data_IF_783384522651
#
_entry.id   IF_783384522651
#
_cell.length_a   1.000
_cell.length_b   1.000
_cell.length_c   1.000
_cell.angle_alpha   90.00
_cell.angle_beta   90.00
_cell.angle_gamma   90.00
#
_symmetry.space_group_name_H-M   'P 1'
#
loop_
_entity.id
_entity.type
_entity.pdbx_description
1 polymer ?
#
# COMPACT_ATOMS: atom_id res chain seq x y z
N UNK A 1 -31.44 -1.85 -14.32
CA UNK A 1 -30.00 -2.36 -14.31
C UNK A 1 -29.57 -1.07 -13.06
N UNK A 2 -28.53 -1.77 -11.94
CA UNK A 2 -27.92 -0.41 -10.97
C UNK A 2 -26.62 -0.11 -12.69
N UNK A 3 -26.15 1.11 -12.67
CA UNK A 3 -25.27 1.53 -13.05
C UNK A 3 -24.55 2.34 -12.03
N UNK A 4 -22.97 2.34 -12.52
CA UNK A 4 -21.63 2.72 -11.96
C UNK A 4 -22.04 4.17 -11.89
N UNK A 5 -21.51 4.71 -11.29
CA UNK A 5 -21.82 5.74 -10.56
C UNK A 5 -20.56 7.17 -11.29
N UNK A 6 -20.86 7.71 -11.76
CA UNK A 6 -19.37 8.07 -13.06
C UNK A 6 -19.25 9.55 -12.36
N UNK A 7 -20.09 10.16 -11.54
CA UNK A 7 -19.25 11.27 -10.75
C UNK A 7 -18.47 11.14 -9.61
N UNK A 8 -18.87 9.64 -8.92
CA UNK A 8 -18.01 8.90 -7.86
C UNK A 8 -16.69 8.74 -8.64
N UNK A 9 -17.34 7.63 -9.33
CA UNK A 9 -15.62 7.20 -10.29
C UNK A 9 -14.51 8.39 -10.68
N UNK A 10 -15.40 9.71 -11.13
CA UNK A 10 -14.65 10.95 -11.71
C UNK A 10 -13.73 11.75 -10.59
N UNK A 11 -14.31 11.53 -9.37
CA UNK A 11 -13.66 11.89 -8.12
C UNK A 11 -12.35 11.07 -7.22
N UNK A 12 -13.04 9.84 -7.70
CA UNK A 12 -11.84 9.08 -6.70
C UNK A 12 -11.31 8.36 -7.92
N UNK A 13 -10.26 9.05 -9.23
CA UNK A 13 -9.24 9.09 -10.08
C UNK A 13 -8.08 9.85 -9.93
N UNK A 14 -6.94 8.87 -9.89
CA UNK A 14 -5.92 9.67 -9.66
C UNK A 14 -5.46 10.69 -11.08
N UNK A 15 -4.35 11.40 -10.68
CA UNK A 15 -4.33 12.45 -11.71
C UNK A 15 -3.90 11.37 -12.89
N UNK A 16 -4.08 11.57 -14.05
CA UNK A 16 -3.38 10.58 -15.11
C UNK A 16 -1.47 10.96 -15.08
N UNK A 17 -0.87 9.69 -15.73
CA UNK A 17 0.42 9.91 -16.01
C UNK A 17 0.44 10.72 -16.80
N UNK A 18 1.59 11.87 -16.47
CA UNK A 18 2.11 12.67 -18.14
C UNK A 18 3.49 11.82 -18.23
N UNK A 19 3.77 12.17 -19.98
CA UNK A 19 4.80 11.64 -20.55
C UNK A 19 5.75 12.42 -20.27
N UNK A 20 6.88 11.98 -19.27
CA UNK A 20 8.44 12.69 -18.58
C UNK A 20 8.75 13.15 -20.24
N UNK A 21 8.90 14.24 -20.47
CA UNK A 21 9.90 15.20 -20.91
C UNK A 21 11.91 14.59 -20.67
N UNK A 22 11.95 13.86 -19.19
CA UNK A 22 13.11 13.47 -18.89
C UNK A 22 13.81 12.37 -19.86
N UNK A 23 14.92 12.37 -20.35
CA UNK A 23 15.88 11.75 -21.13
C UNK A 23 16.66 11.36 -19.92
N UNK A 24 16.56 9.88 -20.05
CA UNK A 24 17.55 9.34 -18.74
C UNK A 24 17.30 9.06 -17.55
N UNK A 25 17.37 8.19 -16.91
CA UNK A 25 17.49 8.55 -15.09
C UNK A 25 18.82 8.70 -14.77
N UNK A 26 18.70 9.93 -13.39
CA UNK A 26 19.68 9.94 -12.83
C UNK A 26 20.74 8.73 -12.25
N UNK A 27 21.21 8.32 -13.22
CA UNK A 27 22.36 7.30 -12.49
C UNK A 27 23.23 7.76 -11.13
N UNK A 28 22.09 7.05 -9.99
CA UNK A 28 22.51 7.65 -8.55
C UNK A 28 24.18 6.59 -8.43
N UNK A 29 25.35 7.40 -8.15
CA UNK A 29 26.16 6.98 -7.77
C UNK A 29 26.04 5.72 -6.78
N UNK A 30 26.78 4.54 -6.87
CA UNK A 30 26.86 3.16 -5.73
C UNK A 30 27.71 3.25 -4.31
N UNK A 31 26.62 3.20 -3.41
CA UNK A 31 26.98 2.98 -2.07
C UNK A 31 28.83 2.49 -2.10
N UNK A 32 29.65 3.26 -1.45
CA UNK A 32 30.97 2.91 -1.14
C UNK A 32 31.08 1.40 0.17
N UNK A 33 32.00 0.90 -0.35
CA UNK A 33 32.03 -0.31 0.39
C UNK A 33 32.76 0.34 1.84
N UNK A 34 32.01 -0.26 2.75
CA UNK A 34 32.16 0.30 4.48
C UNK A 34 32.66 -1.41 4.84
N UNK A 35 33.26 -1.19 6.19
CA UNK A 35 33.82 -2.11 7.31
C UNK A 35 32.81 -1.64 8.34
N UNK A 36 31.78 -2.79 8.48
CA UNK A 36 30.79 -2.35 9.63
C UNK A 36 31.05 -3.54 10.97
N UNK A 37 31.19 -4.76 10.47
CA UNK A 37 31.30 -5.90 11.09
C UNK A 37 32.79 -6.79 11.44
N UNK A 38 33.65 -5.84 10.47
CA UNK A 38 35.12 -6.78 10.40
C UNK A 38 35.20 -8.40 9.72
N UNK A 39 33.66 -8.68 9.67
CA UNK A 39 33.90 -9.85 9.00
C UNK A 39 33.57 -9.42 7.32
N UNK A 40 34.17 -9.84 6.54
CA UNK A 40 34.28 -9.46 5.12
C UNK A 40 33.19 -10.36 4.39
N UNK A 41 32.98 -11.33 4.67
CA UNK A 41 32.01 -11.76 3.84
C UNK A 41 29.97 -11.18 4.45
N UNK A 42 30.56 -10.62 5.43
CA UNK A 42 28.87 -9.98 6.10
C UNK A 42 28.83 -8.52 5.93
N UNK A 43 30.33 -7.80 5.85
CA UNK A 43 30.52 -6.78 5.50
C UNK A 43 30.01 -6.44 3.58
N UNK A 44 30.01 -7.47 2.74
CA UNK A 44 29.97 -7.95 1.70
C UNK A 44 28.26 -7.55 1.45
N UNK A 45 27.66 -8.65 1.61
CA UNK A 45 26.28 -8.99 2.04
C UNK A 45 25.37 -7.54 2.82
N UNK A 46 25.72 -7.19 3.42
CA UNK A 46 25.41 -5.57 3.98
C UNK A 46 25.97 -4.42 2.63
N UNK A 47 26.68 -4.57 1.95
CA UNK A 47 26.97 -3.50 0.82
C UNK A 47 25.98 -4.06 -0.08
N UNK A 48 26.00 -5.21 -0.77
CA UNK A 48 24.64 -5.62 -1.90
C UNK A 48 23.83 -5.58 -1.33
N UNK A 49 22.86 -5.49 -0.10
CA UNK A 49 21.80 -4.85 0.62
C UNK A 49 21.49 -3.29 0.29
N UNK A 50 22.74 -2.35 0.09
CA UNK A 50 22.73 -1.00 0.07
C UNK A 50 22.66 -1.14 -1.41
N UNK A 51 23.66 -1.33 -2.62
CA UNK A 51 23.63 -1.44 -3.81
C UNK A 51 22.04 -1.87 -4.18
N UNK A 52 21.35 -3.28 -3.54
CA UNK A 52 19.57 -3.64 -3.92
C UNK A 52 18.82 -2.47 -3.56
N UNK A 53 18.72 -1.47 -2.05
CA UNK A 53 18.11 -0.85 -1.79
C UNK A 53 18.35 0.41 -2.76
N UNK A 54 19.05 0.66 -3.78
CA UNK A 54 19.25 1.97 -4.59
C UNK A 54 18.15 2.07 -5.73
N UNK A 55 17.54 0.79 -5.91
CA UNK A 55 16.06 0.39 -6.49
C UNK A 55 16.83 0.79 -8.22
N UNK A 56 18.05 0.52 -8.46
CA UNK A 56 18.63 0.29 -10.06
C UNK A 56 18.51 -0.69 -10.74
N UNK A 57 17.70 -0.98 -11.39
CA UNK A 57 17.72 -2.82 -12.06
C UNK A 57 19.16 -2.89 -12.54
N UNK A 58 19.83 -2.28 -12.97
CA UNK A 58 21.39 -2.90 -13.28
C UNK A 58 22.25 -3.03 -12.28
N UNK A 59 22.44 -1.88 -11.29
CA UNK A 59 23.13 -2.77 -10.06
C UNK A 59 22.46 -3.68 -9.12
N UNK A 60 21.03 -3.59 -9.56
CA UNK A 60 20.62 -5.28 -8.69
C UNK A 60 20.68 -6.42 -8.95
N UNK A 61 20.54 -6.29 -10.47
CA UNK A 61 20.85 -7.58 -11.10
C UNK A 61 22.38 -7.60 -10.76
N UNK A 62 23.06 -7.28 -11.16
CA UNK A 62 24.80 -7.23 -10.55
C UNK A 62 25.16 -8.18 -9.31
N UNK A 63 24.62 -7.38 -8.12
CA UNK A 63 24.35 -7.20 -7.01
C UNK A 63 23.69 -8.86 -6.26
N UNK A 64 22.74 -9.24 -7.38
CA UNK A 64 22.25 -10.75 -7.01
C UNK A 64 23.28 -11.61 -7.46
N UNK A 65 23.39 -11.33 -8.57
CA UNK A 65 24.65 -11.98 -9.38
C UNK A 65 25.96 -12.37 -8.25
N UNK A 66 26.47 -11.29 -7.90
CA UNK A 66 27.69 -11.41 -6.87
C UNK A 66 27.44 -12.48 -5.46
N UNK A 67 26.15 -12.02 -5.55
CA UNK A 67 25.95 -12.61 -3.71
C UNK A 67 25.51 -14.07 -3.94
N UNK A 68 25.19 -14.69 -5.29
CA UNK A 68 25.26 -16.13 -6.01
C UNK A 68 26.99 -16.76 -5.94
N UNK A 69 28.34 -15.81 -6.11
CA UNK A 69 29.31 -15.99 -5.92
C UNK A 69 30.10 -16.16 -4.42
N UNK A 70 29.28 -15.74 -3.69
CA UNK A 70 29.54 -16.34 -1.91
C UNK A 70 29.58 -17.57 -1.75
N UNK A 71 30.43 -18.39 -1.45
CA UNK A 71 30.99 -19.31 -1.39
C UNK A 71 30.14 -20.04 -0.21
N UNK A 72 29.95 -19.03 1.32
CA UNK A 72 29.48 -19.38 2.03
C UNK A 72 27.89 -19.57 2.06
N UNK A 73 27.10 -20.62 2.29
CA UNK A 73 25.69 -19.94 2.72
C UNK A 73 25.18 -18.76 3.10
N UNK A 74 24.88 -18.30 2.34
CA UNK A 74 24.05 -16.58 3.28
C UNK A 74 23.44 -16.77 4.37
N UNK A 75 22.59 -18.17 4.87
CA UNK A 75 21.93 -18.27 6.07
C UNK A 75 22.97 -18.50 7.27
N UNK A 76 24.31 -18.66 7.14
CA UNK A 76 25.36 -19.04 7.49
C UNK A 76 25.94 -17.63 8.19
N UNK A 77 26.22 -16.40 7.21
CA UNK A 77 26.07 -15.23 7.21
C UNK A 77 25.42 -14.61 7.71
N UNK A 78 23.88 -14.71 7.71
CA UNK A 78 22.82 -14.20 8.49
C UNK A 78 22.89 -14.25 9.88
N UNK A 79 23.37 -15.84 10.30
CA UNK A 79 23.80 -16.21 11.78
C UNK A 79 25.09 -15.32 12.43
N UNK A 80 25.87 -15.16 11.77
CA UNK A 80 27.23 -14.42 12.30
C UNK A 80 26.58 -12.92 12.18
N UNK A 81 25.91 -12.27 11.26
CA UNK A 81 25.48 -10.77 11.70
C UNK A 81 24.46 -10.74 12.90
N UNK A 82 23.54 -12.04 13.25
CA UNK A 82 22.52 -11.63 14.06
C UNK A 82 23.56 -12.22 15.47
N UNK A 83 24.40 -12.32 15.24
CA UNK A 83 25.52 -12.99 16.52
C UNK A 83 26.57 -11.36 16.91
N UNK A 84 26.88 -11.16 15.62
CA UNK A 84 27.13 -9.75 16.00
C UNK A 84 26.17 -8.94 16.62
N UNK A 85 25.10 -8.73 16.01
CA UNK A 85 24.32 -7.39 16.54
C UNK A 85 23.72 -7.93 18.18
N UNK A 86 23.45 -8.96 18.33
CA UNK A 86 23.33 -9.36 20.01
C UNK A 86 24.69 -8.87 20.79
N UNK A 87 25.57 -9.17 20.07
CA UNK A 87 26.70 -8.56 20.99
C UNK A 87 26.90 -6.90 20.98
N UNK A 88 26.77 -6.24 19.87
CA UNK A 88 27.10 -5.01 20.36
C UNK A 88 25.63 -4.19 20.01
N UNK A 89 24.20 -4.65 20.20
CA UNK A 89 23.13 -3.57 20.50
C UNK A 89 23.13 -3.63 22.29
N UNK A 90 24.45 -3.84 23.15
CA UNK A 90 23.29 -4.04 24.28
C UNK A 90 22.46 -5.05 25.05
N UNK A 91 22.07 -6.31 24.35
CA UNK A 91 21.54 -7.16 24.21
C UNK A 91 19.75 -6.64 24.00
N UNK A 92 19.61 -5.76 23.18
CA UNK A 92 18.67 -4.95 22.70
C UNK A 92 17.52 -5.89 21.55
N UNK A 93 16.84 -6.76 21.79
CA UNK A 93 15.84 -7.42 21.87
C UNK A 93 15.37 -7.38 20.32
N UNK A 94 14.90 -6.09 19.84
CA UNK A 94 14.64 -5.66 18.92
C UNK A 94 15.37 -5.78 17.83
N UNK A 95 16.68 -4.91 18.26
CA UNK A 95 17.76 -4.80 17.25
C UNK A 95 18.01 -6.16 16.29
N UNK A 96 17.78 -7.45 17.79
CA UNK A 96 18.23 -8.93 17.07
C UNK A 96 16.84 -9.02 16.26
N UNK A 97 15.73 -9.08 16.66
CA UNK A 97 14.88 -9.37 15.70
C UNK A 97 14.59 -8.71 14.03
N UNK A 98 15.26 -7.30 14.30
CA UNK A 98 15.22 -6.51 13.02
C UNK A 98 16.94 -7.20 11.92
N UNK A 99 17.67 -7.98 12.88
CA UNK A 99 18.44 -8.57 11.72
C UNK A 99 18.04 -9.93 11.34
N UNK A 100 17.02 -10.42 11.21
CA UNK A 100 16.67 -11.87 10.96
C UNK A 100 16.03 -11.28 9.28
N UNK A 101 16.18 -12.17 8.34
CA UNK A 101 15.68 -11.99 7.36
C UNK A 101 16.94 -10.86 6.55
N UNK A 102 18.21 -10.54 6.88
CA UNK A 102 19.84 -10.66 6.24
C UNK A 102 20.13 -10.78 4.81
N UNK A 103 19.93 -12.15 4.81
CA UNK A 103 19.89 -13.17 4.00
C UNK A 103 18.90 -12.76 2.54
N UNK A 104 17.88 -12.23 3.09
CA UNK A 104 16.99 -12.39 2.02
C UNK A 104 16.95 -10.94 1.08
N UNK A 105 18.27 -11.44 -0.15
CA UNK A 105 18.07 -10.14 -1.09
C UNK A 105 17.66 -10.05 -2.20
N UNK A 106 17.10 -11.31 -2.08
CA UNK A 106 15.55 -11.43 -3.69
C UNK A 106 14.63 -10.90 -3.06
N UNK A 107 13.98 -11.04 -2.04
CA UNK A 107 13.19 -10.11 -1.46
C UNK A 107 13.03 -8.53 -1.20
N UNK A 108 14.00 -8.25 -0.83
CA UNK A 108 15.09 -6.78 -0.60
C UNK A 108 14.91 -6.26 -2.18
N UNK A 109 15.44 -7.29 -3.01
CA UNK A 109 15.55 -6.82 -4.56
C UNK A 109 13.97 -6.36 -5.37
N UNK A 110 12.90 -7.38 -4.84
CA UNK A 110 11.61 -7.02 -5.67
C UNK A 110 11.11 -5.93 -5.07
N UNK A 111 10.91 -5.03 -3.23
CA UNK A 111 10.32 -4.37 -2.96
C UNK A 111 11.40 -3.23 -3.36
N UNK A 112 12.35 -3.18 -3.54
CA UNK A 112 13.29 -1.74 -3.70
C UNK A 112 13.03 -2.01 -5.37
N UNK A 113 12.46 -2.74 -6.03
CA UNK A 113 12.41 -2.29 -7.70
C UNK A 113 11.06 -1.70 -7.82
N UNK A 114 10.04 -2.56 -6.87
CA UNK A 114 8.67 -2.06 -6.46
C UNK A 114 8.22 -0.99 -6.46
N UNK A 115 8.73 -0.38 -5.41
CA UNK A 115 9.39 0.93 -4.93
C UNK A 115 9.32 2.18 -5.42
N UNK A 116 11.14 1.73 -6.94
CA UNK A 116 11.19 2.47 -7.68
C UNK A 116 10.08 2.80 -8.60
N UNK A 117 9.72 1.64 -9.13
CA UNK A 117 8.16 1.91 -10.13
C UNK A 117 7.04 2.93 -9.59
N UNK A 118 6.99 2.82 -8.30
CA UNK A 118 5.90 3.51 -7.83
C UNK A 118 6.15 4.51 -7.45
N UNK A 119 7.77 4.90 -7.28
CA UNK A 119 8.43 6.80 -7.30
C UNK A 119 8.35 6.98 -8.25
N UNK A 120 8.60 6.19 -9.36
CA UNK A 120 8.76 6.73 -11.05
C UNK A 120 7.14 7.08 -11.09
N UNK A 121 6.26 6.27 -11.22
CA UNK A 121 4.89 6.36 -10.99
C UNK A 121 4.05 7.61 -10.59
N UNK A 122 4.91 7.96 -9.25
CA UNK A 122 4.64 9.27 -8.67
C UNK A 122 4.54 10.80 -9.10
N UNK A 123 5.96 10.46 -9.49
CA UNK A 123 6.48 11.85 -10.67
C UNK A 123 5.92 11.94 -11.53
N UNK A 124 5.03 11.08 -12.21
CA UNK A 124 4.75 10.99 -13.55
C UNK A 124 3.20 11.66 -13.63
N UNK A 125 3.01 11.31 -12.21
CA UNK A 125 0.73 11.71 -12.32
C UNK A 125 1.19 12.92 -10.77
N UNK A 126 1.82 13.14 -10.67
CA UNK A 126 1.72 14.39 -9.28
C UNK A 126 3.11 15.30 -9.73
N UNK A 127 3.07 16.68 -9.69
CA UNK A 127 4.03 17.92 -9.79
C UNK A 127 4.39 17.96 -8.42
N UNK A 128 6.23 18.00 -8.42
CA UNK A 128 7.05 18.17 -7.08
C UNK A 128 6.67 17.71 -5.73
N UNK A 129 5.81 18.47 -4.86
CA UNK A 129 5.27 17.77 -3.75
C UNK A 129 3.83 17.82 -3.58
N UNK A 130 3.43 17.81 -4.92
CA UNK A 130 1.60 17.86 -5.08
C UNK A 130 0.91 16.56 -4.56
N UNK A 131 2.09 15.77 -4.92
CA UNK A 131 1.37 14.27 -3.91
C UNK A 131 1.10 13.83 -2.59
N UNK A 132 1.77 14.71 -1.76
CA UNK A 132 1.34 15.36 -0.29
C UNK A 132 0.29 16.20 -0.41
N UNK A 133 -0.27 17.07 -1.21
CA UNK A 133 -1.22 17.83 -1.14
C UNK A 133 -2.78 16.93 -0.47
N UNK A 134 -3.70 17.46 -0.27
CA UNK A 134 -4.97 17.03 -0.26
C UNK A 134 -5.81 16.96 -1.04
N UNK A 135 -5.92 15.67 -1.90
CA UNK A 135 -6.82 15.76 -3.24
C UNK A 135 -8.28 15.77 -3.17
N UNK A 136 -8.68 15.72 -4.39
CA UNK A 136 -10.01 16.50 -3.99
C UNK A 136 -11.15 15.16 -3.50
N UNK A 137 -10.87 14.08 -3.33
CA UNK A 137 -11.13 13.40 -2.71
C UNK A 137 -11.32 13.14 -0.80
N UNK A 138 -10.09 13.66 -0.53
CA UNK A 138 -9.53 14.42 0.93
C UNK A 138 -10.58 15.16 1.11
N UNK A 139 -10.27 16.65 0.39
CA UNK A 139 -11.37 17.05 0.09
C UNK A 139 -12.87 17.32 1.02
N UNK A 140 -13.20 16.40 -0.03
CA UNK A 140 -14.80 16.26 -0.06
C UNK A 140 -14.73 15.07 1.38
N UNK A 141 -14.11 14.73 1.80
CA UNK A 141 -14.16 13.67 3.07
C UNK A 141 -13.84 14.57 4.00
N UNK A 142 -13.06 15.83 4.14
CA UNK A 142 -13.17 16.97 5.32
C UNK A 142 -14.47 17.66 4.91
N UNK A 143 -14.93 17.81 4.29
CA UNK A 143 -16.07 18.56 4.68
C UNK A 143 -17.49 18.01 4.52
N UNK A 144 -17.30 16.66 4.27
CA UNK A 144 -18.57 16.09 4.67
C UNK A 144 -18.32 15.93 6.29
N UNK A 145 -17.49 15.66 6.87
CA UNK A 145 -17.58 15.67 8.16
C UNK A 145 -17.01 16.53 9.40
N UNK A 146 -16.31 17.67 8.36
CA UNK A 146 -16.56 19.19 9.13
C UNK A 146 -16.91 19.14 10.46
N UNK A 147 -18.42 18.92 10.31
CA UNK A 147 -19.51 19.15 11.50
C UNK A 147 -20.18 17.60 12.03
N UNK A 148 -19.58 17.10 11.78
CA UNK A 148 -19.92 15.67 12.03
C UNK A 148 -19.87 15.41 13.90
N UNK A 149 -20.84 14.81 14.50
CA UNK A 149 -20.93 15.14 16.00
C UNK A 149 -20.16 13.81 16.46
N UNK A 150 -19.20 14.01 17.17
CA UNK A 150 -18.66 12.94 17.70
C UNK A 150 -17.33 12.12 17.13
N UNK A 151 -17.10 12.85 15.74
CA UNK A 151 -15.75 12.54 15.43
C UNK A 151 -14.92 13.29 15.30
N UNK A 152 -13.91 12.82 16.01
CA UNK A 152 -12.73 13.02 16.72
C UNK A 152 -11.09 12.65 15.40
N UNK A 153 -11.28 11.30 15.39
CA UNK A 153 -10.64 10.41 14.39
C UNK A 153 -11.30 8.88 13.60
N UNK A 154 -10.44 8.67 13.36
CA UNK A 154 -10.87 7.61 12.27
C UNK A 154 -11.12 6.15 12.96
N UNK A 155 -10.83 5.97 14.03
CA UNK A 155 -10.94 4.93 15.26
C UNK A 155 -11.80 5.41 16.25
N UNK A 156 -11.95 7.07 16.71
CA UNK A 156 -13.07 7.24 17.64
C UNK A 156 -13.71 8.27 17.02
N UNK A 157 -14.78 7.77 16.54
CA UNK A 157 -16.36 8.60 15.96
C UNK A 157 -17.34 7.13 15.94
N UNK A 158 -18.13 8.46 16.05
CA UNK A 158 -19.83 7.47 15.77
C UNK A 158 -19.71 7.20 14.19
N UNK A 159 -19.57 5.75 13.86
CA UNK A 159 -20.11 5.37 12.42
C UNK A 159 -20.99 5.83 12.02
N UNK A 160 -22.12 5.60 13.05
CA UNK A 160 -23.52 5.62 11.90
C UNK A 160 -23.60 7.25 11.98
N UNK A 161 -22.78 7.75 12.20
CA UNK A 161 -23.37 9.17 12.17
C UNK A 161 -22.45 9.80 10.95
N UNK A 162 -21.34 9.43 11.32
CA UNK A 162 -20.16 9.32 9.62
C UNK A 162 -20.71 8.45 8.40
N UNK A 163 -20.99 7.38 8.67
CA UNK A 163 -21.94 6.71 7.50
C UNK A 163 -23.27 7.60 6.89
N UNK A 164 -23.97 8.35 7.81
CA UNK A 164 -25.02 9.45 7.64
C UNK A 164 -24.81 10.55 6.99
N UNK A 165 -23.62 11.27 7.39
CA UNK A 165 -23.11 11.93 7.17
C UNK A 165 -22.53 11.88 5.02
N UNK A 166 -21.84 10.18 4.74
CA UNK A 166 -21.17 10.40 4.14
C UNK A 166 -22.75 10.42 2.82
N UNK A 167 -23.90 9.59 3.19
CA UNK A 167 -25.12 8.93 2.70
C UNK A 167 -25.93 10.18 2.23
N UNK A 168 -25.45 11.55 3.01
CA UNK A 168 -26.19 13.13 2.20
C UNK A 168 -25.65 13.29 0.74
N UNK A 169 -24.38 12.96 0.62
CA UNK A 169 -23.86 13.42 -0.80
C UNK A 169 -24.18 11.91 -1.40
N UNK A 170 -25.77 11.56 -2.11
CA UNK A 170 -25.85 10.83 -2.65
C UNK A 170 -25.26 10.86 -4.11
N UNK A 171 -25.00 11.89 -4.71
CA UNK A 171 -24.15 12.19 -5.70
C UNK A 171 -22.56 11.31 -5.96
N UNK A 172 -22.57 11.38 -4.87
CA UNK A 172 -20.68 10.91 -4.49
C UNK A 172 -20.86 9.39 -3.80
N UNK A 173 -22.34 8.72 -3.74
CA UNK A 173 -22.15 6.90 -3.13
C UNK A 173 -22.04 6.17 -4.05
N UNK A 174 -21.12 5.40 -3.97
CA UNK A 174 -21.06 3.82 -4.78
C UNK A 174 -22.51 3.68 -5.29
N UNK A 175 -22.72 3.22 -6.51
CA UNK A 175 -24.36 2.92 -6.52
C UNK A 175 -24.20 0.93 -6.76
N UNK A 176 -22.45 0.71 -7.11
CA UNK A 176 -22.72 -0.28 -7.41
C UNK A 176 -21.37 -1.50 -6.45
N UNK A 177 -20.94 -2.27 -6.60
CA UNK A 177 -19.70 -3.42 -5.44
C UNK A 177 -18.43 -3.12 -6.74
N UNK A 178 -18.54 -2.65 -7.29
CA UNK A 178 -17.70 -2.11 -8.80
C UNK A 178 -17.18 -0.29 -8.14
N UNK A 179 -17.72 -0.02 -8.07
CA UNK A 179 -17.91 1.65 -7.37
C UNK A 179 -17.14 1.33 -5.94
N UNK A 180 -17.76 0.81 -4.93
CA UNK A 180 -17.03 0.59 -4.10
C UNK A 180 -15.26 -0.23 -4.21
N UNK A 181 -14.88 -1.00 -5.29
CA UNK A 181 -13.37 -1.65 -5.19
C UNK A 181 -12.70 -0.75 -6.45
N UNK A 182 -13.07 0.43 -7.15
CA UNK A 182 -12.83 0.98 -7.28
C UNK A 182 -12.41 2.21 -6.52
N UNK A 183 -13.25 2.87 -5.70
CA UNK A 183 -12.78 3.80 -4.56
C UNK A 183 -12.18 3.22 -3.81
N UNK A 184 -12.28 2.34 -2.96
CA UNK A 184 -10.88 1.21 -2.61
C UNK A 184 -9.65 1.05 -3.19
N UNK A 185 -9.10 1.11 -4.62
CA UNK A 185 -8.19 0.63 -5.22
C UNK A 185 -8.09 2.11 -5.31
N UNK A 186 -8.18 3.16 -5.30
CA UNK A 186 -7.57 4.37 -5.27
C UNK A 186 -6.97 4.74 -3.94
N UNK A 187 -7.72 4.45 -2.80
CA UNK A 187 -7.76 5.67 -1.48
C UNK A 187 -5.78 4.14 -1.91
N UNK A 188 -5.97 2.66 -2.22
CA UNK A 188 -4.64 1.97 -1.84
C UNK A 188 -3.59 2.35 -2.53
N UNK A 189 -3.98 2.88 -3.41
CA UNK A 189 -3.07 3.13 -4.60
C UNK A 189 -2.63 4.83 -4.31
N UNK A 190 -3.50 5.67 -3.73
CA UNK A 190 -2.60 7.00 -2.86
C UNK A 190 -1.73 6.81 -2.33
N UNK A 191 -1.75 5.83 -1.48
CA UNK A 191 -0.96 5.07 0.00
C UNK A 191 0.57 4.91 -0.39
N UNK A 192 0.32 3.86 -1.18
CA UNK A 192 1.58 3.28 -1.78
C UNK A 192 2.40 4.02 -3.01
N UNK A 193 1.60 4.95 -3.56
CA UNK A 193 2.45 6.04 -4.50
C UNK A 193 3.44 7.15 -3.51
N UNK A 194 2.46 7.36 -2.70
CA UNK A 194 3.05 8.63 -1.28
C UNK A 194 4.15 8.12 -0.50
N UNK A 195 3.90 6.75 0.19
CA UNK A 195 4.76 5.65 0.54
C UNK A 195 5.92 5.13 -0.15
N UNK A 196 5.98 5.41 -1.27
CA UNK A 196 7.21 5.35 -2.16
C UNK A 196 7.91 6.25 -2.50
N UNK A 197 7.38 7.70 -2.13
CA UNK A 197 8.24 8.70 -2.53
C UNK A 197 8.33 10.03 -1.00
N UNK A 198 7.73 9.68 -0.30
CA UNK A 198 8.10 9.88 1.82
C UNK A 198 8.04 8.88 2.44
N UNK A 199 7.92 9.53 3.47
CA UNK A 199 8.07 8.40 5.02
C UNK A 199 6.85 8.32 5.42
N UNK A 200 5.84 9.23 5.14
CA UNK A 200 4.34 8.96 5.28
C UNK A 200 3.16 8.65 4.24
N UNK A 201 2.69 7.48 4.40
CA UNK A 201 1.90 7.10 3.24
C UNK A 201 0.51 7.51 4.14
N UNK A 202 -0.48 7.52 5.10
CA UNK A 202 -1.36 7.77 5.22
C UNK A 202 -2.28 9.51 5.26
N UNK A 203 -3.28 9.19 4.87
CA UNK A 203 -4.59 9.94 4.17
C UNK A 203 -5.41 10.58 5.81
N UNK A 204 -5.85 11.92 5.79
CA UNK A 204 -6.56 12.94 6.79
C UNK A 204 -7.28 11.89 7.66
N UNK A 205 -7.78 11.75 8.65
CA UNK A 205 -8.67 10.84 9.84
C UNK A 205 -9.97 10.55 8.74
N UNK A 206 -10.29 11.43 7.97
CA UNK A 206 -11.67 11.48 7.09
C UNK A 206 -11.58 10.47 6.26
N UNK A 207 -10.56 10.50 5.66
CA UNK A 207 -10.16 9.76 4.04
C UNK A 207 -10.51 8.99 4.12
N UNK A 208 -9.61 8.20 5.77
CA UNK A 208 -9.44 6.63 6.38
C UNK A 208 -10.97 6.63 6.43
N UNK A 209 -11.32 7.16 7.34
CA UNK A 209 -13.22 6.89 7.55
C UNK A 209 -13.86 6.77 6.19
N UNK A 210 -13.44 7.16 5.49
CA UNK A 210 -13.79 6.91 4.32
C UNK A 210 -13.99 6.00 3.82
N UNK A 211 -12.98 5.08 3.17
CA UNK A 211 -12.06 3.92 2.75
C UNK A 211 -12.82 2.84 3.98
N UNK A 212 -13.41 2.83 4.95
CA UNK A 212 -13.89 2.28 5.89
C UNK A 212 -15.65 2.03 6.15
N UNK A 213 -16.45 3.19 5.48
CA UNK A 213 -17.55 3.30 5.18
C UNK A 213 -17.51 2.49 3.67
N UNK A 214 -16.74 3.03 2.51
CA UNK A 214 -17.12 2.26 1.49
C UNK A 214 -17.04 0.70 1.76
N UNK A 215 -16.01 0.59 2.54
CA UNK A 215 -15.62 -1.23 3.09
C UNK A 215 -16.95 -1.75 3.61
N UNK A 216 -17.66 -1.09 4.36
CA UNK A 216 -18.98 -1.50 4.98
C UNK A 216 -20.34 -1.78 3.85
N UNK A 217 -19.98 -0.88 2.91
CA UNK A 217 -20.98 -0.72 1.36
C UNK A 217 -20.88 -1.83 0.96
N UNK A 218 -19.70 -2.94 1.13
CA UNK A 218 -19.80 -4.40 0.02
C UNK A 218 -20.75 -5.28 1.03
N UNK A 219 -20.93 -4.95 2.11
CA UNK A 219 -22.21 -5.94 2.81
C UNK A 219 -23.52 -5.29 2.55
N UNK A 220 -24.04 -4.14 2.27
CA UNK A 220 -24.94 -3.37 2.01
C UNK A 220 -25.32 -3.15 0.60
N UNK A 221 -24.18 -3.07 -0.58
CA UNK A 221 -25.14 -2.97 -2.55
C UNK A 221 -25.11 -4.58 -2.83
N UNK A 222 -26.16 -4.59 -3.06
CA UNK A 222 -26.55 -6.27 -3.82
C UNK A 222 -25.65 -6.00 -5.16
N UNK A 223 -24.97 -7.02 -5.14
CA UNK A 223 -24.39 -7.48 -7.00
C UNK A 223 -25.44 -7.77 -7.41
N UNK A 224 -24.82 -6.64 -8.54
CA UNK A 224 -25.47 -7.09 -10.10
C UNK A 224 -25.49 -7.97 -10.87
N UNK A 225 -24.43 -9.09 -10.77
CA UNK A 225 -24.21 -9.77 -11.48
C UNK A 225 -23.06 -10.89 -10.65
N UNK A 226 -23.09 -12.30 -11.17
CA UNK A 226 -22.13 -13.39 -10.02
C UNK A 226 -20.34 -12.72 -10.39
N UNK A 227 -19.77 -12.41 -11.48
CA UNK A 227 -18.93 -11.79 -12.00
C UNK A 227 -18.53 -10.39 -10.61
N UNK A 228 -19.53 -9.43 -10.90
CA UNK A 228 -19.11 -8.35 -9.48
C UNK A 228 -19.23 -8.80 -7.94
N UNK A 229 -20.11 -9.77 -7.78
CA UNK A 229 -19.76 -10.58 -6.54
C UNK A 229 -18.21 -11.79 -6.50
N UNK A 230 -17.65 -12.28 -7.65
CA UNK A 230 -16.47 -12.98 -7.67
C UNK A 230 -15.74 -12.10 -7.24
N UNK A 231 -15.63 -10.80 -7.91
CA UNK A 231 -14.42 -9.59 -7.97
C UNK A 231 -14.05 -9.50 -5.87
N UNK A 232 -15.33 -8.91 -5.42
CA UNK A 232 -15.83 -9.19 -3.91
C UNK A 232 -15.53 -9.50 -3.42
N UNK A 233 -15.88 -11.37 -3.79
CA UNK A 233 -14.93 -12.32 -2.85
C UNK A 233 -13.53 -12.67 -2.84
N UNK A 234 -13.08 -12.40 -4.30
CA UNK A 234 -11.45 -12.34 -4.59
C UNK A 234 -10.62 -10.96 -3.63
N UNK A 235 -11.03 -9.79 -3.61
CA UNK A 235 -10.80 -8.84 -2.45
C UNK A 235 -10.55 -8.94 -0.93
N UNK A 236 -12.06 -9.56 -0.83
CA UNK A 236 -11.83 -9.42 0.73
C UNK A 236 -11.22 -10.59 1.38
N UNK A 237 -10.92 -12.08 0.19
CA UNK A 237 -9.97 -13.37 0.91
C UNK A 237 -8.67 -13.00 0.88
N UNK A 238 -8.29 -11.48 0.39
CA UNK A 238 -6.50 -10.74 0.72
C UNK A 238 -6.73 -9.46 1.33
N UNK A 239 -7.85 -8.68 1.43
CA UNK A 239 -8.00 -7.94 2.62
C UNK A 239 -7.67 -8.00 4.07
N UNK A 240 -6.39 -7.60 4.49
CA UNK A 240 -6.41 -7.70 5.61
C UNK A 240 -7.34 -6.47 6.92
N UNK A 241 -7.38 -5.90 6.41
CA UNK A 241 -8.81 -4.47 7.12
C UNK A 241 -9.89 -5.34 7.26
N UNK A 242 -10.43 -6.33 6.55
CA UNK A 242 -11.85 -7.00 6.99
C UNK A 242 -11.64 -8.09 7.70
N UNK A 243 -12.31 -8.19 9.27
CA UNK A 243 -12.34 -8.93 10.21
C UNK A 243 -13.51 -9.77 9.75
N UNK A 244 -13.26 -10.92 10.79
CA UNK A 244 -14.11 -12.30 10.28
C UNK A 244 -15.61 -11.72 10.67
N UNK A 245 -15.92 -11.03 11.31
CA UNK A 245 -17.41 -10.51 10.98
C UNK A 245 -18.20 -10.10 9.72
N UNK A 246 -16.73 -8.73 9.13
CA UNK A 246 -17.39 -8.11 8.00
C UNK A 246 -17.65 -9.15 7.24
N UNK A 247 -16.21 -10.22 6.48
CA UNK A 247 -16.46 -11.22 5.76
C UNK A 247 -17.51 -12.06 5.77
N UNK A 248 -18.07 -12.47 7.00
CA UNK A 248 -19.52 -13.17 6.75
C UNK A 248 -20.95 -12.07 6.58
N UNK A 249 -20.17 -11.00 6.94
CA UNK A 249 -21.54 -10.07 6.27
C UNK A 249 -21.60 -9.66 4.82
N UNK A 250 -20.08 -9.77 4.45
CA UNK A 250 -20.14 -9.30 2.88
C UNK A 250 -20.68 -10.64 1.94
N UNK A 251 -20.40 -12.53 2.60
CA UNK A 251 -20.76 -13.48 2.26
C UNK A 251 -21.65 -13.83 2.26
N UNK A 252 -22.57 -13.52 3.02
CA UNK A 252 -24.45 -13.54 3.23
C UNK A 252 -24.68 -12.68 2.09
N UNK A 253 -24.16 -11.39 2.17
CA UNK A 253 -25.11 -10.35 0.99
C UNK A 253 -24.91 -10.66 -0.19
N UNK A 254 -23.37 -11.44 -1.04
CA UNK A 254 -23.50 -12.10 -1.88
C UNK A 254 -23.90 -13.20 -2.23
N UNK A 255 -24.48 -14.22 -1.27
CA UNK A 255 -24.93 -15.64 -1.84
C UNK A 255 -26.74 -14.76 -1.54
N UNK A 256 -27.41 -13.97 -0.60
CA UNK A 256 -28.80 -13.60 -0.53
C UNK A 256 -28.95 -12.66 -1.96
N UNK A 257 -28.41 -11.81 -2.75
CA UNK A 257 -28.12 -11.62 -3.47
C UNK A 257 -28.16 -12.46 -4.82
N UNK A 258 -27.52 -13.93 -4.98
CA UNK A 258 -27.57 -14.53 -6.08
C UNK A 258 -28.55 -15.76 -6.24
N UNK A 259 -30.19 -15.57 -5.48
CA UNK A 259 -30.57 -16.28 -5.68
C UNK A 259 -31.36 -16.63 -7.32
N UNK A 260 -30.81 -17.68 -7.91
CA UNK A 260 -31.51 -17.98 -9.15
C UNK A 260 -32.58 -17.27 -9.31
N UNK A 261 -33.17 -17.26 -10.80
CA UNK A 261 -34.28 -17.01 -11.31
C UNK A 261 -34.91 -18.52 -11.40
N UNK A 262 -36.18 -18.84 -10.93
CA UNK A 262 -36.75 -19.51 -11.41
C UNK A 262 -37.70 -19.63 -12.69
#
# INVERSE_FOLDING_TARGET
>A
MLTDNLAHRALFTLPPIRPSAETAPAVQALPEQKVVTGDKEVDAVLWLREVIKTGQAGPIATALDAAKQIKTPLKEIEQRYVDYVKRNSGGNPFAVMFSFGFADLEGLAKGSLEKAALASEARARFEGETIFEDTPAEQFCEKALKRCKGFKSYFDNDKAQVAKRFRKHAELMPHTLDDCLHEIAYWGRLYVLRHAVGEWGDGMHEAIAREWFVQDQLSEIKPRNQAEALRVLDYAAHAESIEHDGMVAISRNLITSGGLPA
#
